data_IF_619528395264
#
_entry.id   IF_619528395264
#
_cell.length_a   1.000
_cell.length_b   1.000
_cell.length_c   1.000
_cell.angle_alpha   90.00
_cell.angle_beta   90.00
_cell.angle_gamma   90.00
#
_symmetry.space_group_name_H-M   'P 1'
#
loop_
_entity.id
_entity.type
_entity.pdbx_description
1 polymer ?
#
# COMPACT_ATOMS: atom_id res chain seq x y z
N UNK A 1 -46.01 -35.63 -28.98
CA UNK A 1 -45.81 -35.57 -27.47
C UNK A 1 -44.76 -36.19 -27.34
N UNK A 2 -43.79 -37.23 -27.29
CA UNK A 2 -42.84 -37.49 -27.34
C UNK A 2 -40.70 -36.40 -27.32
N UNK A 3 -41.31 -35.21 -28.63
CA UNK A 3 -40.74 -34.28 -28.80
C UNK A 3 -40.79 -32.88 -28.09
N UNK A 4 -42.02 -32.79 -27.62
CA UNK A 4 -42.49 -31.57 -26.29
C UNK A 4 -42.23 -31.71 -25.41
N UNK A 5 -42.13 -33.00 -24.61
CA UNK A 5 -41.38 -33.97 -23.32
C UNK A 5 -39.65 -33.43 -23.29
N UNK A 6 -38.97 -33.55 -24.13
CA UNK A 6 -37.36 -33.56 -24.28
C UNK A 6 -37.23 -31.85 -24.42
N UNK A 7 -37.82 -31.65 -25.46
CA UNK A 7 -37.91 -29.75 -25.53
C UNK A 7 -38.13 -29.55 -23.89
N UNK A 8 -39.21 -29.59 -23.13
CA UNK A 8 -38.97 -28.48 -21.64
C UNK A 8 -38.25 -29.12 -21.13
N UNK A 9 -37.43 -30.78 -20.80
CA UNK A 9 -36.50 -31.16 -19.94
C UNK A 9 -35.09 -30.17 -20.03
N UNK A 10 -34.91 -30.07 -21.59
CA UNK A 10 -34.11 -29.20 -22.04
C UNK A 10 -34.02 -27.71 -21.42
N UNK A 11 -35.11 -27.45 -21.68
CA UNK A 11 -35.44 -25.78 -20.93
C UNK A 11 -35.42 -25.88 -19.54
N UNK A 12 -35.70 -27.15 -18.55
CA UNK A 12 -35.51 -26.82 -17.15
C UNK A 12 -33.52 -27.25 -16.90
N UNK A 13 -33.36 -27.87 -17.91
CA UNK A 13 -31.66 -28.28 -17.38
C UNK A 13 -30.76 -26.79 -17.83
N UNK A 14 -31.21 -26.39 -18.53
CA UNK A 14 -30.55 -24.68 -19.02
C UNK A 14 -31.06 -23.65 -18.10
N UNK A 15 -32.48 -23.99 -17.16
CA UNK A 15 -32.86 -22.54 -16.55
C UNK A 15 -32.02 -23.40 -15.01
N UNK A 16 -31.56 -24.75 -14.66
CA UNK A 16 -31.06 -24.76 -13.71
C UNK A 16 -29.44 -24.68 -13.44
N UNK A 17 -29.05 -24.90 -14.57
CA UNK A 17 -27.41 -24.71 -15.28
C UNK A 17 -27.33 -23.09 -14.81
N UNK A 18 -28.15 -22.27 -15.30
CA UNK A 18 -28.23 -20.63 -15.09
C UNK A 18 -27.91 -20.03 -13.98
N UNK A 19 -29.20 -21.15 -13.00
CA UNK A 19 -29.41 -20.79 -12.03
C UNK A 19 -28.43 -21.58 -10.50
N UNK A 20 -27.38 -22.23 -10.87
CA UNK A 20 -26.64 -22.02 -10.41
C UNK A 20 -25.45 -21.83 -10.62
N UNK A 21 -24.95 -21.45 -12.01
CA UNK A 21 -24.04 -20.69 -12.74
C UNK A 21 -24.15 -19.02 -12.31
N UNK A 22 -25.28 -18.63 -12.15
CA UNK A 22 -25.42 -17.45 -10.83
C UNK A 22 -25.08 -17.11 -9.45
N UNK A 23 -25.20 -18.20 -9.21
CA UNK A 23 -24.88 -18.95 -7.62
C UNK A 23 -23.73 -18.68 -7.15
N UNK A 24 -23.13 -19.47 -8.02
CA UNK A 24 -21.17 -19.82 -7.66
C UNK A 24 -20.91 -18.20 -7.87
N UNK A 25 -21.20 -17.66 -8.82
CA UNK A 25 -20.09 -16.27 -9.31
C UNK A 25 -20.67 -14.93 -7.98
N UNK A 26 -21.71 -15.41 -6.41
CA UNK A 26 -21.71 -14.40 -5.71
C UNK A 26 -19.97 -14.58 -5.25
N UNK A 27 -19.12 -13.61 -5.64
CA UNK A 27 -18.04 -12.73 -4.53
C UNK A 27 -18.43 -12.60 -3.48
N UNK A 28 -17.75 -13.81 -2.24
CA UNK A 28 -18.16 -13.28 -0.96
C UNK A 28 -17.08 -12.18 -0.72
N UNK A 29 -17.65 -10.69 -0.30
CA UNK A 29 -17.16 -9.69 -0.34
C UNK A 29 -17.02 -9.95 1.59
N UNK A 30 -16.11 -10.55 2.42
CA UNK A 30 -15.41 -10.65 3.94
C UNK A 30 -15.03 -8.96 3.88
N UNK A 31 -16.23 -8.70 4.62
CA UNK A 31 -15.99 -7.13 5.28
C UNK A 31 -14.88 -7.63 6.58
N UNK A 32 -14.35 -6.97 7.10
CA UNK A 32 -13.02 -7.01 8.44
C UNK A 32 -12.92 -5.75 9.28
N UNK A 33 -13.35 -4.86 8.58
CA UNK A 33 -13.20 -3.60 8.79
C UNK A 33 -14.01 -2.15 9.21
N UNK A 34 -14.23 -1.07 9.72
CA UNK A 34 -15.54 -0.02 9.92
C UNK A 34 -14.96 0.72 8.18
N UNK A 35 -13.51 0.38 7.85
CA UNK A 35 -13.01 1.39 6.45
C UNK A 35 -13.56 0.90 5.86
N UNK A 36 -13.54 -0.61 5.29
CA UNK A 36 -14.24 -1.28 4.37
C UNK A 36 -15.54 -1.63 4.43
N UNK A 37 -16.22 -1.90 5.45
CA UNK A 37 -17.63 -1.68 5.78
C UNK A 37 -18.05 0.19 5.01
N UNK A 38 -17.24 0.82 5.25
CA UNK A 38 -18.02 2.07 4.85
C UNK A 38 -17.72 2.67 3.29
N UNK A 39 -16.45 1.54 2.87
CA UNK A 39 -16.06 1.88 1.58
C UNK A 39 -17.36 0.71 0.91
N UNK A 40 -17.79 0.20 0.98
CA UNK A 40 -19.01 -1.15 0.40
C UNK A 40 -20.46 0.10 0.41
N UNK A 41 -20.52 1.20 1.47
CA UNK A 41 -21.31 2.16 1.25
C UNK A 41 -22.12 0.97 2.02
N UNK A 42 -21.79 0.64 3.10
CA UNK A 42 -22.68 0.34 4.62
C UNK A 42 -23.06 1.56 5.70
N UNK A 43 -24.30 1.46 6.13
CA UNK A 43 -25.18 2.60 6.75
C UNK A 43 -23.96 2.93 7.91
N UNK A 44 -23.86 4.27 8.36
CA UNK A 44 -23.02 4.68 9.24
C UNK A 44 -23.70 5.22 10.48
N UNK A 45 -23.65 4.76 11.49
CA UNK A 45 -24.18 5.31 12.84
C UNK A 45 -23.41 6.49 12.99
N UNK A 46 -23.98 7.56 13.58
CA UNK A 46 -23.21 9.01 14.29
C UNK A 46 -22.85 9.22 15.69
N UNK A 47 -22.69 7.73 16.00
CA UNK A 47 -22.07 7.76 17.31
C UNK A 47 -20.50 7.79 17.58
N UNK A 48 -20.22 7.57 18.83
CA UNK A 48 -18.57 8.04 18.96
C UNK A 48 -18.36 6.53 19.84
N UNK A 49 -17.63 5.54 19.49
CA UNK A 49 -16.55 5.87 18.09
C UNK A 49 -18.20 5.68 16.93
N UNK A 50 -17.87 5.98 15.64
CA UNK A 50 -18.51 6.07 14.37
C UNK A 50 -18.43 4.63 14.60
N UNK A 51 -19.89 4.18 13.97
CA UNK A 51 -20.32 2.36 13.74
C UNK A 51 -20.84 1.93 12.39
N UNK A 52 -20.25 1.54 11.76
CA UNK A 52 -20.52 0.97 10.11
C UNK A 52 -21.44 -0.33 10.52
N UNK A 53 -22.71 -0.51 9.71
CA UNK A 53 -23.27 -2.43 9.92
C UNK A 53 -23.22 -2.57 8.27
N UNK A 54 -22.76 -4.00 8.26
CA UNK A 54 -23.05 -4.53 6.88
C UNK A 54 -22.86 -5.97 7.11
N UNK A 55 -24.24 -6.39 6.08
CA UNK A 55 -24.61 -8.35 6.13
C UNK A 55 -24.68 -8.62 8.17
N UNK A 56 -25.34 -7.38 8.61
CA UNK A 56 -25.96 -7.83 10.07
C UNK A 56 -24.40 -7.81 11.21
N UNK A 57 -23.73 -7.26 10.51
CA UNK A 57 -22.39 -7.36 11.55
C UNK A 57 -22.41 -5.71 11.63
N UNK A 58 -22.14 -5.18 12.93
CA UNK A 58 -20.82 -3.89 13.33
C UNK A 58 -20.08 -3.45 13.40
N UNK A 59 -19.50 -2.54 12.70
CA UNK A 59 -17.99 -2.86 12.76
C UNK A 59 -17.72 -1.55 14.09
N UNK A 60 -17.25 -0.92 14.34
CA UNK A 60 -16.82 0.08 14.95
C UNK A 60 -14.90 0.70 14.33
N UNK A 61 -15.45 2.40 14.29
CA UNK A 61 -14.43 3.20 13.99
C UNK A 61 -13.29 3.19 14.83
N UNK A 62 -12.16 2.77 14.44
CA UNK A 62 -10.67 2.47 15.51
C UNK A 62 -10.35 4.27 15.79
N UNK A 63 -10.51 4.09 17.17
CA UNK A 63 -9.99 5.45 17.52
C UNK A 63 -8.85 5.68 18.56
N UNK A 64 -8.39 4.56 18.56
CA UNK A 64 -7.49 4.20 19.70
C UNK A 64 -7.81 3.95 21.33
N UNK A 65 -6.92 4.18 21.93
CA UNK A 65 -7.73 3.91 23.38
C UNK A 65 -8.11 5.17 23.74
N UNK A 66 -8.43 6.55 23.40
CA UNK A 66 -8.62 7.90 23.66
C UNK A 66 -10.10 7.90 24.43
N UNK A 67 -10.76 7.08 24.56
CA UNK A 67 -12.25 6.24 25.65
C UNK A 67 -11.73 6.05 26.48
N UNK A 68 -10.57 5.34 26.81
CA UNK A 68 -9.94 5.32 28.04
C UNK A 68 -9.18 6.01 28.99
N UNK A 69 -8.43 6.70 28.05
CA UNK A 69 -7.69 8.16 28.47
C UNK A 69 -8.36 9.37 28.94
N UNK A 70 -10.02 9.60 28.66
CA UNK A 70 -10.26 10.62 28.28
C UNK A 70 -10.73 11.37 29.90
N UNK A 71 -10.29 10.82 30.81
CA UNK A 71 -9.88 11.45 31.99
C UNK A 71 -9.10 12.12 32.99
N UNK A 72 -8.13 11.49 31.75
CA UNK A 72 -6.89 11.71 32.16
C UNK A 72 -6.01 13.08 31.18
N UNK A 73 -7.11 12.48 29.60
CA UNK A 73 -6.29 13.42 28.68
C UNK A 73 -6.74 13.42 27.71
N UNK A 74 -7.56 14.49 26.68
CA UNK A 74 -8.18 15.14 25.85
C UNK A 74 -7.33 15.65 24.65
N UNK A 75 -7.62 15.05 23.28
CA UNK A 75 -7.16 15.68 22.47
C UNK A 75 -7.97 16.51 21.63
N UNK A 76 -8.04 17.91 21.26
CA UNK A 76 -8.79 18.57 20.35
C UNK A 76 -8.53 18.60 19.22
N UNK A 77 -7.08 18.36 18.36
CA UNK A 77 -6.99 18.26 17.28
C UNK A 77 -5.13 18.14 17.71
N UNK A 78 -5.11 16.96 16.21
CA UNK A 78 -6.05 16.36 15.69
C UNK A 78 -6.97 15.14 16.11
N UNK A 79 -7.96 15.04 15.37
CA UNK A 79 -8.58 14.15 16.18
C UNK A 79 -8.48 12.77 15.38
N UNK A 80 -9.14 11.75 15.98
CA UNK A 80 -8.51 10.34 15.66
C UNK A 80 -9.08 10.37 14.11
N UNK A 81 -8.29 9.63 13.25
CA UNK A 81 -8.66 9.19 12.13
C UNK A 81 -8.48 10.72 11.27
N UNK A 82 -7.86 11.93 11.41
CA UNK A 82 -8.26 13.17 10.81
C UNK A 82 -6.60 12.85 10.21
N UNK A 83 -6.99 13.87 8.79
CA UNK A 83 -5.61 13.85 8.05
C UNK A 83 -4.86 14.70 8.60
N UNK A 84 -3.54 14.82 8.59
CA UNK A 84 -2.42 15.85 9.38
C UNK A 84 -1.64 16.17 8.30
N UNK A 85 -1.04 16.98 8.37
CA UNK A 85 0.23 17.88 7.62
C UNK A 85 1.27 18.74 8.44
N UNK A 86 2.46 18.63 7.54
CA UNK A 86 3.41 19.81 8.76
C UNK A 86 3.66 20.58 8.34
N UNK A 87 3.69 21.62 9.49
CA UNK A 87 3.76 21.11 10.51
C UNK A 87 2.25 20.85 10.90
N UNK A 88 2.68 19.90 11.70
CA UNK A 88 1.21 19.74 13.02
C UNK A 88 1.15 20.48 14.39
N UNK A 89 0.37 21.25 14.70
CA UNK A 89 -0.13 21.43 15.51
C UNK A 89 -0.92 20.64 16.38
N UNK A 90 -0.91 19.75 17.66
CA UNK A 90 -1.33 19.86 18.04
C UNK A 90 -2.21 20.68 19.69
N UNK A 91 -3.17 20.34 19.74
CA UNK A 91 -3.41 20.98 21.42
C UNK A 91 -4.74 20.01 21.37
N UNK A 92 -5.01 20.48 23.22
CA UNK A 92 -5.86 19.70 24.09
C UNK A 92 -5.68 19.84 25.35
N UNK A 93 -5.95 18.93 26.22
CA UNK A 93 -5.67 19.12 27.92
C UNK A 93 -5.37 18.09 28.52
N UNK A 94 -4.37 18.47 29.67
CA UNK A 94 -4.26 16.94 30.22
C UNK A 94 -4.57 17.32 31.55
N UNK A 95 -4.82 16.40 33.12
CA UNK A 95 -4.42 16.33 34.25
C UNK A 95 -3.23 16.88 34.65
N UNK A 96 -3.24 17.72 35.90
CA UNK A 96 -1.54 17.73 36.01
C UNK A 96 -0.83 16.90 35.88
N UNK A 97 -0.88 15.45 36.48
CA UNK A 97 -0.20 14.33 36.68
C UNK A 97 -0.29 13.97 35.41
N UNK A 98 -0.23 14.00 34.39
CA UNK A 98 0.35 13.79 32.79
C UNK A 98 1.67 14.52 33.03
N UNK A 99 1.87 15.92 33.35
CA UNK A 99 2.73 16.65 32.58
C UNK A 99 4.05 16.57 33.90
N UNK A 100 4.85 16.61 33.86
CA UNK A 100 6.65 16.99 34.12
C UNK A 100 7.63 18.05 33.71
N UNK A 101 7.98 18.51 34.83
CA UNK A 101 8.79 19.98 34.18
C UNK A 101 7.42 20.67 33.04
N UNK A 102 6.10 20.77 33.47
CA UNK A 102 4.99 21.58 32.40
C UNK A 102 5.23 21.03 31.27
N UNK A 103 5.49 19.81 31.13
CA UNK A 103 5.93 19.01 30.06
C UNK A 103 5.24 17.42 29.79
N UNK A 104 5.30 17.16 28.01
CA UNK A 104 5.36 15.89 28.59
C UNK A 104 5.90 15.27 26.78
N UNK A 105 6.34 14.21 26.78
CA UNK A 105 6.17 13.63 25.35
C UNK A 105 5.73 13.34 24.38
N UNK A 106 5.37 14.03 22.78
CA UNK A 106 4.78 13.50 21.94
C UNK A 106 5.24 12.71 20.54
N UNK A 107 5.04 11.80 20.20
CA UNK A 107 5.52 10.96 18.76
C UNK A 107 4.36 10.49 18.25
N UNK A 108 5.13 10.61 16.84
CA UNK A 108 4.28 10.16 15.39
C UNK A 108 4.91 9.00 15.03
N UNK A 109 4.32 7.94 14.90
CA UNK A 109 4.55 6.78 14.01
C UNK A 109 4.13 6.89 12.86
N UNK A 110 4.84 6.38 12.07
CA UNK A 110 3.97 5.56 10.07
C UNK A 110 2.90 3.98 11.08
N UNK A 111 2.73 3.49 9.68
CA UNK A 111 1.96 2.56 9.66
C UNK A 111 2.48 1.20 10.57
N UNK A 112 4.06 1.18 10.92
CA UNK A 112 4.86 0.21 10.84
C UNK A 112 5.48 0.14 12.41
N UNK A 113 4.78 1.35 13.02
CA UNK A 113 5.43 2.22 13.95
C UNK A 113 6.61 2.94 14.87
N UNK A 114 7.37 2.81 13.14
CA UNK A 114 8.29 3.47 12.84
C UNK A 114 8.29 5.41 13.55
N UNK A 115 9.06 5.66 14.28
CA UNK A 115 8.91 6.90 14.93
C UNK A 115 9.59 7.79 13.76
N UNK A 116 8.51 8.91 13.44
CA UNK A 116 9.23 10.16 12.25
C UNK A 116 9.14 11.30 12.50
N UNK A 117 8.36 11.37 13.76
CA UNK A 117 8.69 12.72 14.41
C UNK A 117 8.50 12.69 15.73
N UNK A 118 9.10 13.24 16.94
CA UNK A 118 9.06 13.53 18.47
C UNK A 118 9.64 14.98 18.57
N UNK A 119 8.67 15.40 19.85
CA UNK A 119 8.37 16.55 20.42
C UNK A 119 8.24 16.77 21.28
N UNK A 120 7.82 17.64 22.20
CA UNK A 120 7.09 18.13 23.56
C UNK A 120 5.94 18.83 23.46
N UNK A 121 5.44 18.47 24.42
CA UNK A 121 3.67 19.13 24.62
C UNK A 121 4.22 20.01 25.61
N UNK A 122 3.87 21.50 25.70
CA UNK A 122 4.00 22.12 26.43
C UNK A 122 2.61 22.77 27.41
N UNK A 123 2.47 22.91 29.17
CA UNK A 123 1.33 23.34 29.72
C UNK A 123 0.96 25.44 29.32
N UNK A 124 0.15 24.97 29.04
CA UNK A 124 -0.51 26.69 29.01
C UNK A 124 -1.25 26.89 30.61
N UNK A 125 -0.41 26.98 31.52
CA UNK A 125 -0.52 27.76 32.96
C UNK A 125 -0.08 26.85 33.93
N UNK A 126 -0.82 26.91 35.02
CA UNK A 126 -0.33 26.47 36.11
C UNK A 126 -0.56 24.96 36.50
N UNK A 127 0.30 23.63 36.11
CA UNK A 127 0.06 22.36 35.76
C UNK A 127 0.52 21.36 36.87
N UNK A 128 0.44 22.33 38.13
CA UNK A 128 0.64 21.44 39.43
C UNK A 128 -0.79 21.59 39.95
N UNK A 129 -1.80 20.79 39.69
CA UNK A 129 -3.19 20.20 39.73
C UNK A 129 -3.60 19.06 39.51
N UNK A 130 -5.07 18.88 39.82
CA UNK A 130 -5.33 18.09 39.45
C UNK A 130 -6.48 18.08 38.50
N UNK A 131 -6.59 19.35 38.21
CA UNK A 131 -7.69 19.41 37.48
C UNK A 131 -6.86 19.75 35.95
N UNK A 132 -7.67 19.54 34.61
CA UNK A 132 -7.22 20.11 32.96
C UNK A 132 -6.68 21.13 32.74
N UNK A 133 -5.70 21.00 32.14
CA UNK A 133 -4.43 22.10 31.95
C UNK A 133 -4.17 21.95 30.46
N UNK A 134 -5.20 23.00 29.78
CA UNK A 134 -4.82 22.57 28.20
C UNK A 134 -2.90 22.90 27.89
N UNK A 135 -2.55 22.64 26.59
CA UNK A 135 -1.37 21.52 26.32
C UNK A 135 -1.54 22.31 24.76
N UNK A 136 -0.20 22.43 24.94
CA UNK A 136 0.05 22.40 23.05
C UNK A 136 1.30 22.15 22.84
N UNK A 137 1.57 21.52 21.37
CA UNK A 137 3.00 21.09 20.97
C UNK A 137 2.68 21.01 19.09
N UNK A 138 4.05 21.27 18.76
CA UNK A 138 4.17 20.97 17.12
C UNK A 138 5.29 19.89 16.55
N UNK A 139 4.98 19.06 15.56
CA UNK A 139 5.98 18.38 15.04
C UNK A 139 5.80 18.91 13.21
N UNK A 140 7.11 18.46 13.09
CA UNK A 140 7.29 18.58 11.40
C UNK A 140 8.06 17.22 11.11
N UNK A 141 7.40 17.27 10.25
CA UNK A 141 7.30 15.34 9.74
C UNK A 141 7.70 15.32 8.21
N UNK A 142 8.28 14.54 7.27
CA UNK A 142 7.96 14.11 6.19
C UNK A 142 6.77 13.08 5.91
N UNK A 143 5.98 13.25 4.97
CA UNK A 143 5.12 11.93 5.08
C UNK A 143 5.43 10.50 4.90
N UNK A 144 4.99 9.47 5.34
CA UNK A 144 5.60 8.36 4.98
C UNK A 144 5.06 7.95 3.71
N UNK A 145 6.13 7.22 2.50
CA UNK A 145 6.28 6.83 1.18
C UNK A 145 4.88 5.58 1.04
N UNK A 146 4.64 5.03 2.30
CA UNK A 146 3.95 3.47 1.88
C UNK A 146 2.97 3.70 3.14
N UNK A 147 1.58 3.62 2.91
CA UNK A 147 0.54 3.71 3.38
C UNK A 147 0.42 5.22 3.95
N UNK A 148 -0.83 5.78 4.33
CA UNK A 148 -1.00 6.78 5.09
C UNK A 148 -2.02 6.56 6.44
N UNK A 149 -1.48 6.13 7.21
CA UNK A 149 -1.91 5.97 8.48
C UNK A 149 -0.85 5.68 9.31
N UNK A 150 -0.53 6.13 10.37
CA UNK A 150 0.02 5.81 11.99
C UNK A 150 -0.52 5.86 12.90
N UNK A 151 -0.31 6.46 13.69
CA UNK A 151 -0.51 6.79 15.01
C UNK A 151 0.13 8.40 15.72
N UNK A 152 -0.56 9.02 16.71
CA UNK A 152 -0.31 10.50 17.40
C UNK A 152 -0.11 10.06 18.87
N UNK A 153 0.94 9.88 19.62
CA UNK A 153 1.51 8.91 20.45
C UNK A 153 1.87 10.10 21.75
N UNK A 154 0.89 10.44 22.73
CA UNK A 154 1.09 11.29 23.56
C UNK A 154 1.48 10.37 25.02
N UNK A 155 2.76 10.75 25.63
CA UNK A 155 3.03 9.82 26.82
C UNK A 155 3.24 10.77 28.12
N UNK A 156 2.64 10.45 29.06
CA UNK A 156 2.68 10.92 30.05
C UNK A 156 3.97 10.72 30.92
N UNK A 157 4.43 12.35 31.22
CA UNK A 157 5.82 12.14 31.38
C UNK A 157 6.24 11.39 32.56
N UNK A 158 7.07 10.45 33.11
CA UNK A 158 7.69 9.33 34.02
C UNK A 158 9.08 9.80 34.42
N UNK A 159 9.15 10.52 35.68
CA UNK A 159 10.42 10.65 35.98
C UNK A 159 11.34 9.37 36.81
N UNK A 160 10.19 9.24 36.89
CA UNK A 160 10.69 7.70 38.08
C UNK A 160 11.21 6.62 36.98
N UNK A 161 11.43 6.47 35.66
CA UNK A 161 11.88 5.68 34.97
C UNK A 161 11.18 3.99 35.05
N UNK A 162 9.94 3.80 35.93
CA UNK A 162 10.05 3.02 36.07
C UNK A 162 8.63 2.02 35.04
N UNK A 163 8.60 1.38 34.42
CA UNK A 163 7.66 0.86 33.59
C UNK A 163 6.14 0.88 33.42
N UNK A 164 5.78 0.07 35.02
CA UNK A 164 4.29 0.42 35.80
C UNK A 164 4.13 1.69 35.65
N UNK A 165 4.74 2.87 36.07
CA UNK A 165 4.22 4.40 35.61
C UNK A 165 3.92 4.69 34.10
N UNK A 166 4.55 4.32 33.00
CA UNK A 166 4.21 4.51 31.37
C UNK A 166 2.70 4.18 31.37
N UNK A 167 2.52 5.53 30.67
CA UNK A 167 1.07 5.50 30.36
C UNK A 167 1.30 6.69 28.91
N UNK A 168 0.15 6.38 28.20
CA UNK A 168 0.04 7.19 26.61
C UNK A 168 -1.53 6.81 25.95
N UNK A 169 -2.00 8.09 25.29
CA UNK A 169 -2.66 8.03 24.59
C UNK A 169 -2.40 7.92 23.22
N UNK A 170 -3.04 7.28 22.72
CA UNK A 170 -2.45 6.32 20.97
C UNK A 170 -3.57 6.90 20.47
N UNK A 171 -3.45 7.56 19.21
CA UNK A 171 -4.56 7.94 18.49
C UNK A 171 -4.28 7.66 17.52
N UNK A 172 -5.06 7.23 15.97
CA UNK A 172 -4.96 7.18 14.96
C UNK A 172 -4.82 8.50 13.83
N UNK A 173 -3.66 8.49 12.96
CA UNK A 173 -3.91 9.61 12.48
C UNK A 173 -3.78 9.30 10.91
N UNK A 174 -4.31 10.05 9.96
CA UNK A 174 -4.02 9.83 8.39
C UNK A 174 -2.86 10.77 7.66
N UNK A 175 -2.24 10.49 7.15
CA UNK A 175 -1.55 11.37 6.38
C UNK A 175 -2.02 11.79 4.95
N UNK A 176 -1.43 13.03 4.77
CA UNK A 176 -2.32 13.63 3.44
C UNK A 176 -1.36 11.87 2.45
N UNK A 177 -2.81 11.69 1.37
CA UNK A 177 -2.61 11.22 0.68
C UNK A 177 -1.29 12.02 -0.35
N UNK A 178 -0.04 11.26 -0.27
CA UNK A 178 0.65 12.11 -1.46
C UNK A 178 -0.24 11.69 -2.62
N UNK A 179 -1.00 12.69 -3.12
CA UNK A 179 -1.15 12.03 -4.53
C UNK A 179 -0.12 12.16 -5.42
N UNK A 180 0.42 11.10 -5.62
CA UNK A 180 1.50 10.17 -6.18
C UNK A 180 0.28 10.08 -7.61
N UNK A 181 0.24 11.44 -8.26
CA UNK A 181 -0.36 11.40 -9.90
C UNK A 181 0.81 11.47 -10.34
N UNK A 182 1.88 12.12 -9.70
CA UNK A 182 3.08 11.41 -9.81
C UNK A 182 3.77 9.90 -8.96
N UNK A 183 3.20 9.07 -9.90
CA UNK A 183 3.73 7.83 -8.90
C UNK A 183 5.17 8.04 -9.01
N UNK A 184 5.41 7.10 -7.73
CA UNK A 184 7.09 7.56 -7.49
C UNK A 184 7.65 8.25 -7.86
N UNK A 185 8.46 9.65 -7.52
CA UNK A 185 8.92 10.27 -9.12
C UNK A 185 10.07 9.32 -9.53
N UNK A 186 9.72 8.86 -10.60
CA UNK A 186 10.28 7.94 -11.06
C UNK A 186 12.30 8.13 -10.51
N UNK A 187 12.67 7.12 -10.56
CA UNK A 187 13.88 7.37 -10.08
C UNK A 187 14.54 7.98 -11.61
N UNK A 188 15.03 9.05 -11.62
CA UNK A 188 15.83 9.98 -12.83
C UNK A 188 16.68 8.74 -13.57
N UNK A 189 16.95 7.65 -13.19
CA UNK A 189 17.68 6.32 -13.59
C UNK A 189 16.51 5.45 -13.54
N UNK A 190 16.82 4.28 -14.24
CA UNK A 190 15.71 3.05 -14.62
C UNK A 190 16.39 2.22 -15.83
N UNK A 191 15.59 1.21 -16.35
CA UNK A 191 15.47 0.46 -17.20
C UNK A 191 14.96 0.96 -18.75
N UNK A 192 15.48 1.47 -19.70
CA UNK A 192 14.70 1.15 -21.21
C UNK A 192 15.14 -0.49 -21.56
N UNK A 193 13.97 -1.42 -21.77
CA UNK A 193 14.04 -2.54 -22.66
C UNK A 193 13.40 -2.71 -24.03
N UNK A 194 14.05 -3.87 -24.70
CA UNK A 194 13.02 -4.32 -25.71
C UNK A 194 13.68 -6.12 -25.69
N UNK A 195 12.23 -6.38 -26.04
CA UNK A 195 12.33 -7.70 -26.15
C UNK A 195 12.24 -8.19 -26.98
N UNK A 196 13.08 -9.34 -27.94
CA UNK A 196 13.19 -9.55 -29.20
C UNK A 196 12.88 -11.25 -28.94
N UNK A 197 11.86 -12.28 -30.64
CA UNK A 197 11.91 -13.39 -30.21
C UNK A 197 12.31 -13.87 -31.59
N UNK A 198 12.99 -15.11 -31.21
CA UNK A 198 14.00 -14.98 -32.55
C UNK A 198 14.87 -16.95 -31.82
N UNK A 199 15.37 -17.69 -33.09
CA UNK A 199 15.05 -17.21 -34.61
C UNK A 199 13.74 -17.38 -35.10
N UNK A 200 13.46 -16.84 -35.79
CA UNK A 200 12.33 -16.73 -36.34
C UNK A 200 11.93 -18.13 -38.00
N UNK A 201 13.46 -18.21 -38.11
CA UNK A 201 13.64 -18.90 -39.37
C UNK A 201 14.38 -20.36 -38.88
N UNK A 202 13.98 -21.80 -39.60
CA UNK A 202 14.67 -22.43 -39.38
C UNK A 202 16.35 -22.65 -39.68
N UNK A 203 16.72 -21.96 -40.56
CA UNK A 203 17.80 -22.01 -41.12
C UNK A 203 18.39 -20.44 -41.71
N UNK A 204 19.85 -19.87 -41.57
CA UNK A 204 20.22 -19.13 -42.29
C UNK A 204 19.98 -18.87 -43.42
N UNK A 205 19.51 -17.43 -44.18
CA UNK A 205 19.46 -18.29 -45.54
C UNK A 205 20.97 -17.05 -46.05
N UNK A 206 21.58 -16.92 -46.89
CA UNK A 206 22.43 -16.44 -47.82
C UNK A 206 22.32 -15.54 -49.09
N UNK A 207 21.97 -14.55 -49.20
CA UNK A 207 21.76 -13.68 -48.70
C UNK A 207 20.71 -13.16 -47.79
N UNK A 208 20.87 -12.57 -46.68
CA UNK A 208 20.00 -12.39 -45.05
C UNK A 208 18.53 -12.01 -45.81
N UNK A 209 17.64 -12.89 -45.25
CA UNK A 209 16.25 -12.67 -45.72
C UNK A 209 15.39 -11.88 -44.31
N UNK A 210 15.27 -10.69 -44.40
CA UNK A 210 14.35 -9.59 -43.44
C UNK A 210 13.40 -10.14 -42.94
N UNK A 211 12.77 -11.34 -43.71
CA UNK A 211 11.34 -11.97 -42.79
C UNK A 211 12.02 -13.05 -41.81
N UNK A 212 13.27 -13.16 -41.84
CA UNK A 212 13.44 -14.30 -40.90
C UNK A 212 14.26 -13.46 -39.47
N UNK A 213 14.10 -12.35 -39.85
CA UNK A 213 14.80 -11.41 -38.42
C UNK A 213 13.46 -11.39 -37.10
N UNK A 214 15.07 -11.28 -35.85
CA UNK A 214 13.74 -11.29 -34.83
C UNK A 214 13.28 -10.22 -34.52
N UNK A 215 11.86 -10.67 -33.88
CA UNK A 215 10.41 -9.78 -33.79
C UNK A 215 10.43 -9.51 -32.58
N UNK A 216 10.01 -7.73 -32.29
CA UNK A 216 9.10 -7.90 -31.12
C UNK A 216 8.43 -8.67 -30.13
N UNK A 217 8.73 -9.14 -29.29
CA UNK A 217 8.06 -9.77 -28.49
C UNK A 217 7.22 -9.48 -27.09
N UNK A 218 6.03 -9.15 -26.96
CA UNK A 218 5.22 -8.57 -25.87
C UNK A 218 4.75 -10.13 -24.55
N UNK A 219 5.96 -9.82 -23.48
CA UNK A 219 5.70 -10.96 -22.51
C UNK A 219 5.69 -10.36 -20.88
N UNK A 220 5.89 -11.12 -19.83
CA UNK A 220 5.68 -10.24 -18.72
C UNK A 220 7.47 -10.21 -18.41
N UNK A 221 7.61 -8.88 -17.57
CA UNK A 221 9.04 -8.42 -17.26
C UNK A 221 8.75 -8.73 -15.95
N UNK A 222 10.03 -9.11 -14.67
CA UNK A 222 10.02 -9.17 -13.89
C UNK A 222 11.88 -8.51 -13.08
N UNK A 223 11.81 -7.73 -12.52
CA UNK A 223 13.02 -7.19 -12.59
C UNK A 223 13.53 -7.60 -10.88
N UNK A 224 14.62 -8.20 -10.44
CA UNK A 224 15.20 -8.41 -9.07
C UNK A 224 16.68 -7.88 -8.95
N UNK A 225 17.05 -7.23 -7.65
CA UNK A 225 18.35 -7.22 -7.29
C UNK A 225 19.31 -8.88 -7.27
N UNK A 226 20.40 -8.22 -8.10
CA UNK A 226 21.33 -9.55 -8.24
C UNK A 226 21.66 -10.47 -6.80
N UNK A 227 21.51 -10.02 -6.07
CA UNK A 227 21.72 -10.62 -4.69
C UNK A 227 20.49 -10.62 -3.88
N UNK A 228 19.03 -10.90 -4.58
CA UNK A 228 17.82 -11.25 -3.90
C UNK A 228 16.87 -12.15 -4.94
N UNK A 229 16.32 -13.15 -4.09
CA UNK A 229 15.12 -14.09 -5.01
C UNK A 229 13.89 -13.67 -4.88
N UNK A 230 13.59 -12.08 -4.03
CA UNK A 230 12.74 -11.44 -4.41
C UNK A 230 12.26 -10.60 -5.42
N UNK A 231 11.14 -10.67 -6.08
CA UNK A 231 10.82 -10.22 -7.05
C UNK A 231 11.19 -8.30 -6.89
N UNK A 232 11.28 -7.32 -7.21
CA UNK A 232 11.47 -5.65 -7.09
C UNK A 232 10.10 -5.12 -7.67
N UNK A 233 10.00 -5.37 -9.26
CA UNK A 233 9.17 -4.92 -9.56
C UNK A 233 8.69 -6.03 -11.13
N UNK A 234 7.40 -6.04 -11.22
CA UNK A 234 6.75 -6.73 -12.30
C UNK A 234 6.53 -5.60 -13.45
N UNK A 235 6.12 -6.10 -14.70
CA UNK A 235 5.44 -5.64 -15.69
C UNK A 235 4.96 -5.79 -16.85
N UNK A 236 4.87 -5.60 -18.36
CA UNK A 236 5.04 -6.45 -19.49
C UNK A 236 5.32 -5.16 -20.68
N UNK A 237 6.08 -6.28 -21.33
CA UNK A 237 6.51 -5.43 -22.60
C UNK A 237 5.22 -4.97 -23.68
N UNK A 238 4.91 -4.02 -24.15
CA UNK A 238 3.86 -3.75 -25.08
C UNK A 238 4.40 -4.54 -26.54
N UNK A 239 3.61 -4.47 -27.67
CA UNK A 239 3.30 -5.01 -28.77
C UNK A 239 4.67 -4.45 -29.83
N UNK A 240 5.66 -3.46 -29.67
CA UNK A 240 6.82 -3.29 -30.08
C UNK A 240 8.31 -3.73 -29.22
N UNK A 241 7.34 -4.82 -28.55
CA UNK A 241 8.38 -5.58 -27.86
C UNK A 241 8.90 -4.36 -26.36
N UNK A 242 8.79 -3.15 -26.22
CA UNK A 242 9.52 -2.10 -25.27
C UNK A 242 8.65 -1.91 -23.94
N UNK A 243 9.68 -2.22 -22.65
CA UNK A 243 9.35 -1.86 -21.44
C UNK A 243 10.44 -0.87 -21.05
N UNK A 244 9.62 -0.36 -19.96
CA UNK A 244 10.18 0.83 -19.13
C UNK A 244 9.68 0.90 -17.65
N UNK A 245 11.80 0.84 -16.94
CA UNK A 245 10.65 0.85 -15.21
C UNK A 245 11.65 1.85 -14.87
N UNK A 246 10.95 2.48 -13.81
CA UNK A 246 12.12 3.06 -13.22
C UNK A 246 12.68 2.62 -12.02
N UNK A 247 13.88 2.57 -11.58
CA UNK A 247 14.81 2.23 -10.79
C UNK A 247 15.72 2.81 -9.99
N UNK A 248 15.88 2.55 -8.84
CA UNK A 248 17.12 3.13 -8.03
C UNK A 248 18.07 2.80 -8.46
N UNK A 249 19.25 3.45 -8.62
CA UNK A 249 20.87 2.65 -9.05
C UNK A 249 21.25 1.65 -8.09
N UNK A 250 21.55 0.79 -8.52
CA UNK A 250 21.92 -0.87 -8.33
C UNK A 250 21.99 -2.04 -9.53
N UNK A 251 22.52 -2.53 -8.99
CA UNK A 251 22.61 -4.03 -9.96
C UNK A 251 21.39 -4.98 -9.92
N UNK A 252 20.88 -5.16 -10.94
CA UNK A 252 19.60 -6.02 -11.37
C UNK A 252 19.74 -6.77 -12.31
N UNK A 253 19.07 -7.93 -12.05
CA UNK A 253 18.60 -8.88 -12.98
C UNK A 253 17.26 -8.91 -13.36
N UNK A 254 16.92 -8.67 -15.09
CA UNK A 254 15.72 -8.57 -15.71
C UNK A 254 15.30 -9.97 -16.51
N UNK A 255 14.53 -10.40 -16.00
CA UNK A 255 13.83 -11.76 -16.69
C UNK A 255 12.38 -11.26 -17.82
N UNK A 256 12.82 -11.74 -18.45
CA UNK A 256 11.15 -11.66 -19.73
C UNK A 256 10.73 -13.54 -19.15
N UNK A 257 9.39 -13.91 -19.24
CA UNK A 257 8.56 -15.05 -19.40
C UNK A 257 7.31 -15.00 -19.46
N UNK A 258 7.20 -16.30 -20.62
CA UNK A 258 5.67 -16.02 -20.64
C UNK A 258 4.84 -17.17 -20.38
N UNK A 259 5.31 -17.65 -19.19
CA UNK A 259 4.68 -19.01 -18.47
C UNK A 259 4.74 -20.10 -18.98
N UNK A 260 5.77 -20.12 -20.24
CA UNK A 260 5.91 -21.37 -21.05
C UNK A 260 7.24 -22.19 -20.86
N UNK A 261 7.50 -23.42 -20.87
CA UNK A 261 8.82 -23.41 -21.59
C UNK A 261 9.50 -22.85 -22.92
N UNK A 262 8.90 -22.46 -23.89
CA UNK A 262 9.00 -21.68 -25.14
C UNK A 262 8.18 -20.73 -25.28
N UNK A 263 8.48 -19.26 -25.61
CA UNK A 263 10.36 -19.13 -25.82
C UNK A 263 10.62 -19.17 -24.68
N UNK A 264 12.38 -19.11 -24.24
CA UNK A 264 12.79 -19.13 -23.57
C UNK A 264 13.65 -18.21 -23.65
N UNK A 265 13.47 -17.04 -22.63
CA UNK A 265 14.24 -15.70 -22.31
C UNK A 265 15.61 -15.91 -22.06
N UNK A 266 16.59 -15.34 -22.03
CA UNK A 266 18.13 -14.91 -21.53
C UNK A 266 17.43 -13.67 -20.26
N UNK A 267 17.82 -14.36 -18.89
CA UNK A 267 18.25 -13.31 -17.90
C UNK A 267 19.07 -12.07 -18.49
N UNK A 268 18.81 -10.65 -18.18
CA UNK A 268 19.82 -10.21 -18.45
C UNK A 268 20.58 -9.37 -17.15
N UNK A 269 21.42 -9.28 -16.46
CA UNK A 269 22.36 -8.64 -15.95
C UNK A 269 22.29 -6.97 -16.59
N UNK A 270 21.84 -6.16 -15.31
CA UNK A 270 22.29 -4.48 -15.63
C UNK A 270 22.50 -4.04 -14.36
N UNK A 271 23.64 -2.84 -15.17
CA UNK A 271 23.58 -2.05 -13.40
C UNK A 271 23.09 -0.70 -13.83
N UNK A 272 22.37 -0.19 -12.75
CA UNK A 272 21.29 1.46 -12.90
C UNK A 272 22.60 2.18 -12.53
N UNK A 273 22.95 3.24 -13.11
CA UNK A 273 23.28 4.64 -12.61
C UNK A 273 22.78 5.45 -12.25
N UNK A 274 22.48 6.51 -10.78
CA UNK A 274 21.95 7.58 -11.11
C UNK A 274 22.20 8.36 -11.89
N UNK A 275 20.89 9.04 -12.17
CA UNK A 275 20.44 10.05 -12.74
C UNK A 275 20.56 9.34 -14.54
N UNK A 276 20.39 8.27 -14.51
CA UNK A 276 20.36 7.44 -16.20
C UNK A 276 19.39 6.41 -16.25
N UNK A 277 18.79 6.13 -17.28
CA UNK A 277 18.75 5.03 -17.68
C UNK A 277 19.60 4.15 -18.89
N UNK A 278 19.28 3.32 -18.69
CA UNK A 278 20.06 2.26 -19.10
C UNK A 278 19.52 1.64 -19.76
N UNK A 279 19.82 1.24 -20.99
CA UNK A 279 19.44 0.35 -22.56
C UNK A 279 19.49 -1.37 -22.48
N UNK A 280 18.52 -1.69 -22.53
CA UNK A 280 18.87 -3.59 -22.13
C UNK A 280 17.84 -4.12 -23.60
N UNK A 281 19.00 -5.28 -24.10
CA UNK A 281 17.88 -6.35 -25.31
C UNK A 281 18.08 -7.11 -24.29
N UNK A 282 16.39 -8.11 -24.22
CA UNK A 282 16.64 -9.30 -24.21
C UNK A 282 15.89 -10.47 -25.39
N UNK A 283 17.18 -11.33 -25.73
CA UNK A 283 16.17 -12.40 -26.05
C UNK A 283 15.96 -13.57 -26.08
N UNK A 284 14.77 -14.12 -26.60
CA UNK A 284 13.96 -15.05 -26.66
C UNK A 284 14.16 -15.84 -27.59
N UNK A 285 14.40 -17.19 -27.14
CA UNK A 285 14.65 -18.13 -27.73
C UNK A 285 13.34 -18.80 -28.20
N UNK A 286 13.08 -19.02 -29.65
CA UNK A 286 11.99 -19.98 -30.05
C UNK A 286 11.90 -21.64 -29.62
N UNK A 287 12.56 -21.97 -29.63
CA UNK A 287 12.89 -23.03 -30.01
C UNK A 287 13.26 -23.57 -31.51
N UNK A 288 12.92 -22.70 -32.56
CA UNK A 288 13.01 -23.28 -34.15
C UNK A 288 14.67 -23.64 -34.05
N UNK A 289 14.77 -24.89 -34.91
CA UNK A 289 16.28 -25.41 -35.55
C UNK A 289 15.87 -26.21 -36.58
#
# INVERSE_FOLDING_TARGET
>A
MRNSIIGILVLIFVAIAMAVYFTENKKIVTVSSFEECASLGGPIMESYPRQCRYDGQTFSENIGNELDKANLIVVDSPRPNQTISSPLVIKGKARGNWFFEASFPVVLTNWDGLIIASGIATAEGDWMTTEFVPFTAELRFENPDYKNNGFLILKKDNPSGLPENDEALEIPVLFEKINNSAGILPFKSGVNGKVLLGPTCPVIQNPADSKCDDKPYQTNISVRHVDASSVFVVGRSDENGIFNFSLPPGSYVISASSGEKFPNCVDTETTISPDKYTDVIISCDTGIR
#
